data_IF_798975970718
#
_entry.id   IF_798975970718
#
_cell.length_a   1.000
_cell.length_b   1.000
_cell.length_c   1.000
_cell.angle_alpha   90.00
_cell.angle_beta   90.00
_cell.angle_gamma   90.00
#
_symmetry.space_group_name_H-M   'P 1'
#
loop_
_entity.id
_entity.type
_entity.pdbx_description
1 polymer ?
#
# COMPACT_ATOMS: atom_id res chain seq x y z
N UNK A 1 2.02 -20.96 25.22
CA UNK A 1 1.47 -20.42 27.02
C UNK A 1 0.09 -19.86 27.08
N UNK A 2 0.00 -20.80 28.20
CA UNK A 2 -1.83 -19.83 28.59
C UNK A 2 -1.59 -18.39 29.24
N UNK A 3 -2.63 -17.98 28.74
CA UNK A 3 -2.71 -16.50 28.56
C UNK A 3 -3.55 -16.11 30.17
N UNK A 4 -2.53 -15.66 31.21
CA UNK A 4 -3.20 -15.78 32.66
C UNK A 4 -4.16 -14.25 32.88
N UNK A 5 -5.59 -15.43 32.44
CA UNK A 5 -6.84 -14.07 32.36
C UNK A 5 -6.81 -13.27 33.66
N UNK A 6 -6.83 -13.48 34.77
CA UNK A 6 -6.57 -12.77 35.80
C UNK A 6 -5.95 -11.51 35.49
N UNK A 7 -4.87 -11.20 34.71
CA UNK A 7 -3.75 -10.24 34.61
C UNK A 7 -4.24 -9.50 33.62
N UNK A 8 -4.79 -10.29 32.31
CA UNK A 8 -5.55 -9.12 31.03
C UNK A 8 -7.21 -8.70 31.33
N UNK A 9 -8.03 -9.69 32.74
CA UNK A 9 -8.85 -8.61 33.07
C UNK A 9 -8.60 -7.34 33.89
N UNK A 10 -7.64 -7.49 34.92
CA UNK A 10 -7.00 -6.20 35.66
C UNK A 10 -6.66 -5.00 34.94
N UNK A 11 -5.57 -5.14 33.31
CA UNK A 11 -5.28 -4.15 32.62
C UNK A 11 -5.90 -4.02 31.85
N UNK A 12 -7.16 -4.59 31.09
CA UNK A 12 -7.69 -4.65 29.82
C UNK A 12 -8.98 -4.75 30.11
N UNK A 13 -9.87 -3.73 30.62
CA UNK A 13 -10.94 -3.08 31.29
C UNK A 13 -12.06 -4.09 29.66
N UNK A 14 -12.40 -4.10 29.66
CA UNK A 14 -13.55 -4.55 28.08
C UNK A 14 -14.06 -3.42 27.45
N UNK A 15 -14.38 -2.01 28.37
CA UNK A 15 -14.91 -0.82 27.86
C UNK A 15 -13.40 -0.44 27.44
N UNK A 16 -12.20 -0.41 27.25
CA UNK A 16 -11.28 0.23 26.45
C UNK A 16 -10.88 -0.59 25.36
N UNK A 17 -11.23 -1.82 25.02
CA UNK A 17 -10.93 -2.34 24.18
C UNK A 17 -11.40 -1.47 22.55
N UNK A 18 -12.86 -1.25 22.43
CA UNK A 18 -12.56 0.04 21.70
C UNK A 18 -12.22 0.63 21.05
N UNK A 19 -11.75 1.47 22.01
CA UNK A 19 -10.50 3.04 22.11
C UNK A 19 -9.48 2.37 21.09
N UNK A 20 -8.93 1.36 22.47
CA UNK A 20 -7.42 1.32 21.81
C UNK A 20 -7.93 0.14 20.24
N UNK A 21 -8.66 -0.14 19.93
CA UNK A 21 -9.05 -0.72 18.59
C UNK A 21 -9.16 0.43 17.65
N UNK A 22 -9.98 1.74 17.72
CA UNK A 22 -9.36 2.30 16.79
C UNK A 22 -8.40 3.42 16.83
N UNK A 23 -8.08 3.32 17.48
CA UNK A 23 -6.64 4.08 17.67
C UNK A 23 -5.89 3.15 17.08
N UNK A 24 -5.85 2.04 17.46
CA UNK A 24 -4.61 1.29 16.68
C UNK A 24 -4.87 1.18 15.22
N UNK A 25 -5.95 0.92 14.49
CA UNK A 25 -5.99 1.31 13.25
C UNK A 25 -6.11 2.52 12.44
N UNK A 26 -6.17 3.79 13.23
CA UNK A 26 -5.81 4.95 12.91
C UNK A 26 -4.45 5.39 12.89
N UNK A 27 -3.44 4.76 13.99
CA UNK A 27 -1.99 4.97 14.11
C UNK A 27 -1.52 3.87 12.96
N UNK A 28 -1.96 2.88 12.75
CA UNK A 28 -1.47 1.85 11.81
C UNK A 28 -1.59 2.29 10.27
N UNK A 29 -2.96 2.82 10.05
CA UNK A 29 -3.19 3.44 8.95
C UNK A 29 -2.65 5.02 7.93
N UNK A 30 -2.61 5.18 9.16
CA UNK A 30 -1.66 6.56 9.12
C UNK A 30 -0.04 6.25 8.56
N UNK A 31 0.94 5.52 9.59
CA UNK A 31 1.92 4.79 9.54
C UNK A 31 2.59 4.25 8.01
N UNK A 32 1.22 3.12 7.76
CA UNK A 32 0.98 2.64 6.32
C UNK A 32 1.14 3.85 5.27
N UNK A 33 0.24 4.24 5.26
CA UNK A 33 0.04 5.78 4.14
C UNK A 33 0.95 6.45 3.83
N UNK A 34 2.04 6.95 5.48
CA UNK A 34 3.05 7.70 5.17
C UNK A 34 4.30 6.26 4.52
N UNK A 35 4.35 5.19 5.09
CA UNK A 35 5.36 4.60 4.18
C UNK A 35 5.38 4.16 2.98
N UNK A 36 3.79 4.24 2.00
CA UNK A 36 3.54 4.04 0.95
C UNK A 36 4.18 5.38 0.27
N UNK A 37 3.90 6.48 1.11
CA UNK A 37 4.47 7.81 0.02
C UNK A 37 5.70 7.30 0.22
N UNK A 38 6.49 7.19 0.92
CA UNK A 38 8.06 7.19 1.15
C UNK A 38 8.12 6.46 0.02
N UNK A 39 7.65 5.85 -0.86
CA UNK A 39 8.09 4.84 -1.57
C UNK A 39 7.71 5.26 -3.02
N UNK A 40 7.35 6.73 -3.19
CA UNK A 40 7.01 7.08 -4.46
C UNK A 40 7.99 7.25 -5.71
N UNK A 41 7.65 7.63 -6.69
CA UNK A 41 8.93 7.65 -7.79
C UNK A 41 9.87 9.14 -7.89
N UNK A 42 9.48 9.84 -6.80
CA UNK A 42 10.10 11.02 -6.55
C UNK A 42 10.90 10.98 -4.88
N UNK A 43 11.02 9.85 -4.09
CA UNK A 43 11.73 9.33 -3.58
C UNK A 43 12.62 9.04 -3.51
N UNK A 44 14.07 9.25 -3.31
CA UNK A 44 14.94 8.35 -3.71
C UNK A 44 15.51 8.84 -1.96
N UNK A 45 15.75 6.88 -1.50
CA UNK A 45 16.78 6.83 -0.41
C UNK A 45 16.67 5.70 0.01
N UNK A 46 17.09 4.60 -1.05
CA UNK A 46 18.06 3.78 -1.72
C UNK A 46 19.05 4.26 -1.89
N UNK A 47 20.43 3.89 -1.19
CA UNK A 47 21.56 4.36 -1.85
C UNK A 47 22.08 2.89 -2.27
N UNK A 48 22.20 2.02 -1.61
CA UNK A 48 22.58 0.76 -2.12
C UNK A 48 22.53 0.01 -3.16
N UNK A 49 20.97 -0.36 -3.02
CA UNK A 49 20.27 -1.07 -4.61
C UNK A 49 20.13 -0.04 -5.60
N UNK A 50 18.84 -0.33 -6.04
CA UNK A 50 18.28 0.29 -6.98
C UNK A 50 17.78 1.76 -7.17
N UNK A 51 18.45 2.77 -7.45
CA UNK A 51 18.52 4.18 -6.81
C UNK A 51 16.92 4.74 -7.44
N UNK A 52 16.46 3.96 -8.39
CA UNK A 52 15.79 4.75 -9.73
C UNK A 52 14.24 4.02 -9.60
N UNK A 53 13.31 4.86 -8.63
CA UNK A 53 12.20 4.51 -8.24
C UNK A 53 10.94 4.58 -9.05
N UNK A 54 11.54 5.45 -10.06
CA UNK A 54 10.79 6.25 -11.49
C UNK A 54 11.04 4.95 -12.40
N UNK A 55 11.60 3.93 -12.53
CA UNK A 55 11.84 2.85 -12.88
C UNK A 55 10.43 1.37 -13.12
N UNK A 56 10.38 1.67 -11.70
CA UNK A 56 9.56 0.98 -10.85
C UNK A 56 8.24 0.99 -11.29
N UNK A 57 7.85 2.18 -11.95
CA UNK A 57 6.08 2.78 -12.14
C UNK A 57 6.21 2.61 -13.81
N UNK A 58 5.42 2.08 -14.31
CA UNK A 58 4.75 1.62 -15.93
C UNK A 58 4.16 3.09 -16.18
N UNK A 59 3.58 3.58 -17.63
CA UNK A 59 2.90 4.72 -17.91
C UNK A 59 1.61 3.96 -17.68
N UNK A 60 1.38 3.01 -18.16
CA UNK A 60 -0.17 2.00 -17.28
C UNK A 60 -0.89 2.22 -16.27
N UNK A 61 0.30 2.46 -15.26
CA UNK A 61 0.21 1.89 -13.76
C UNK A 61 -0.33 3.32 -13.05
N UNK A 62 -1.75 3.18 -12.31
CA UNK A 62 -2.35 4.39 -11.55
C UNK A 62 -1.24 4.47 -10.13
N UNK A 63 -0.58 5.66 -9.99
CA UNK A 63 0.31 6.05 -8.79
C UNK A 63 -0.68 6.75 -7.12
N UNK A 64 -1.76 6.58 -7.48
CA UNK A 64 -2.52 7.46 -6.58
C UNK A 64 -3.27 6.12 -6.38
N UNK A 65 -3.60 6.47 -4.74
CA UNK A 65 -3.84 5.57 -3.57
C UNK A 65 -5.75 4.67 -4.02
N UNK A 66 -5.87 6.14 -4.53
CA UNK A 66 -7.96 5.74 -5.09
C UNK A 66 -7.78 6.27 -5.83
N UNK A 67 -8.27 5.64 -7.03
CA UNK A 67 -9.21 6.25 -8.43
C UNK A 67 -10.57 6.43 -8.21
N UNK A 68 -11.17 7.48 -8.65
CA UNK A 68 -12.33 7.76 -9.10
C UNK A 68 -12.73 7.07 -10.43
N UNK A 69 -11.54 6.80 -11.53
CA UNK A 69 -12.40 5.90 -12.17
C UNK A 69 -11.25 4.72 -12.83
N UNK A 70 -11.95 3.90 -12.58
CA UNK A 70 -11.30 2.61 -13.02
C UNK A 70 -10.95 2.19 -13.87
N UNK A 71 -12.10 2.02 -14.50
CA UNK A 71 -12.44 1.81 -15.95
C UNK A 71 -11.21 2.41 -16.62
N UNK A 72 -10.77 3.50 -16.83
CA UNK A 72 -9.59 4.25 -18.09
C UNK A 72 -8.42 3.48 -17.49
N UNK A 73 -8.03 2.92 -16.26
CA UNK A 73 -6.95 2.60 -15.96
C UNK A 73 -6.59 1.11 -16.56
N UNK A 74 -7.99 0.54 -16.60
CA UNK A 74 -8.46 -1.38 -17.13
C UNK A 74 -7.76 -1.36 -18.83
N UNK A 75 -8.59 0.02 -19.22
CA UNK A 75 -8.55 0.14 -21.04
C UNK A 75 -6.96 0.39 -21.15
N UNK A 76 -6.40 1.23 -20.26
CA UNK A 76 -5.44 1.14 -20.94
C UNK A 76 -4.21 0.32 -20.41
N UNK A 77 -4.20 -0.57 -19.79
CA UNK A 77 -3.15 -1.65 -19.14
C UNK A 77 -3.43 -2.96 -20.70
N UNK A 78 -4.82 -2.54 -20.80
CA UNK A 78 -5.28 -3.66 -21.82
C UNK A 78 -4.39 -3.13 -23.49
N UNK A 79 -4.41 -2.30 -23.85
CA UNK A 79 -3.85 -1.29 -25.01
C UNK A 79 -2.51 -1.31 -24.93
N UNK A 80 -2.02 -1.54 -23.52
CA UNK A 80 -0.34 -2.01 -23.63
C UNK A 80 -0.01 -3.54 -23.75
N UNK A 81 -1.01 -4.44 -23.38
CA UNK A 81 -0.59 -5.56 -23.81
C UNK A 81 -1.24 -6.14 -25.10
N UNK A 82 -1.98 -5.24 -25.70
CA UNK A 82 -2.41 -6.11 -26.99
C UNK A 82 -0.95 -5.52 -27.80
N UNK A 83 -0.77 -3.79 -27.47
CA UNK A 83 0.72 -3.92 -28.31
C UNK A 83 1.77 -4.45 -28.11
N UNK A 84 1.86 -4.94 -26.86
CA UNK A 84 3.29 -5.96 -27.04
C UNK A 84 3.23 -7.07 -27.30
N UNK A 85 2.02 -7.93 -27.34
CA UNK A 85 1.56 -9.01 -28.26
C UNK A 85 1.68 -8.94 -29.80
N UNK A 86 1.46 -7.86 -30.63
CA UNK A 86 1.77 -7.23 -31.84
C UNK A 86 3.03 -6.74 -32.35
N UNK A 87 4.08 -6.51 -30.84
CA UNK A 87 5.25 -6.69 -31.22
C UNK A 87 6.11 -7.77 -31.14
N UNK A 88 5.68 -8.84 -29.88
CA UNK A 88 6.56 -10.01 -30.02
C UNK A 88 5.95 -11.34 -31.38
N UNK A 89 4.70 -10.24 -32.26
CA UNK A 89 4.80 -11.30 -33.16
C UNK A 89 5.16 -11.59 -34.50
N UNK A 90 6.59 -9.94 -34.16
CA UNK A 90 6.98 -9.64 -35.55
C UNK A 90 8.56 -10.28 -35.33
#
# INVERSE_FOLDING_TARGET
MPMNRAFVKKWLPAETLPIFGIVGIAVGGAGYYLYRLSQGPEVVWDRHGDWRPWDKIKHDQNQKLITVNPEFWEKRRQTVKENQRAVDAI
#
